data_IF_805251700405
#
_entry.id   IF_805251700405
#
_cell.length_a   1.000
_cell.length_b   1.000
_cell.length_c   1.000
_cell.angle_alpha   90.00
_cell.angle_beta   90.00
_cell.angle_gamma   90.00
#
_symmetry.space_group_name_H-M   'P 1'
#
loop_
_entity.id
_entity.type
_entity.pdbx_description
1 polymer ?
#
# COMPACT_ATOMS: atom_id res chain seq x y z
N UNK A 1 -2.57 -5.44 25.21
CA UNK A 1 -1.65 -5.33 24.21
C UNK A 1 -1.97 -4.06 23.28
N UNK A 2 -1.34 -3.10 23.38
CA UNK A 2 -1.74 -1.26 23.48
C UNK A 2 -2.18 -1.30 22.08
N UNK A 3 -3.28 -0.67 21.46
CA UNK A 3 -3.51 0.50 20.48
C UNK A 3 -2.56 1.00 20.16
N UNK A 4 -2.20 1.08 18.44
CA UNK A 4 -1.71 3.00 18.50
C UNK A 4 -0.60 2.85 19.08
N UNK A 5 0.67 2.37 18.38
CA UNK A 5 2.20 3.52 18.14
C UNK A 5 2.21 4.45 16.93
N UNK A 6 0.61 4.96 17.04
CA UNK A 6 0.48 6.04 15.87
C UNK A 6 0.96 6.98 15.32
N UNK A 7 1.85 7.27 16.41
CA UNK A 7 2.89 8.69 16.41
C UNK A 7 3.97 7.43 15.74
N UNK A 8 4.67 6.32 16.41
CA UNK A 8 5.18 5.67 15.83
C UNK A 8 5.79 5.23 14.23
N UNK A 9 4.01 4.73 13.53
CA UNK A 9 4.09 4.91 12.28
C UNK A 9 4.09 5.75 11.71
N UNK A 10 3.40 7.20 11.98
CA UNK A 10 3.67 7.72 11.15
C UNK A 10 5.12 8.66 11.13
N UNK A 11 5.90 8.95 12.55
CA UNK A 11 7.48 8.81 11.93
C UNK A 11 8.20 8.01 10.78
N UNK A 12 7.05 6.70 10.98
CA UNK A 12 8.45 5.97 10.05
C UNK A 12 7.77 5.99 8.82
N UNK A 13 6.63 6.10 8.45
CA UNK A 13 6.31 6.53 7.24
C UNK A 13 6.93 7.62 6.48
N UNK A 14 7.07 8.98 7.44
CA UNK A 14 7.79 9.98 6.89
C UNK A 14 9.03 10.02 6.88
N UNK A 15 10.09 8.69 7.43
CA UNK A 15 11.45 8.74 7.08
C UNK A 15 10.98 7.98 5.92
N UNK A 16 10.65 6.94 5.65
CA UNK A 16 10.40 5.96 4.12
C UNK A 16 10.43 7.00 3.23
N UNK A 17 8.80 7.73 3.09
CA UNK A 17 8.87 8.66 2.04
C UNK A 17 10.28 10.14 1.63
N UNK A 18 11.01 10.53 2.91
CA UNK A 18 12.09 11.25 2.78
C UNK A 18 13.12 10.19 2.31
N UNK A 19 13.12 9.01 2.83
CA UNK A 19 14.10 7.96 2.09
C UNK A 19 13.80 7.81 0.52
N UNK A 20 12.72 7.31 0.15
CA UNK A 20 12.57 7.40 -1.55
C UNK A 20 12.61 8.36 -2.17
N UNK A 21 12.81 9.21 -1.63
CA UNK A 21 12.85 10.67 -1.90
C UNK A 21 14.63 11.08 -2.45
N UNK A 22 15.49 10.72 -1.74
CA UNK A 22 16.60 10.58 -1.50
C UNK A 22 16.79 9.88 -2.97
N UNK A 23 16.45 8.24 -2.91
CA UNK A 23 16.22 7.86 -3.74
C UNK A 23 16.24 8.28 -5.42
N UNK A 24 15.36 9.38 -5.88
CA UNK A 24 14.41 9.65 -6.73
C UNK A 24 15.51 10.92 -6.78
N UNK A 25 16.57 11.56 -6.17
CA UNK A 25 17.27 12.30 -6.50
C UNK A 25 18.57 11.91 -7.19
N UNK A 26 19.35 10.64 -6.60
CA UNK A 26 20.03 9.67 -7.47
C UNK A 26 19.48 9.21 -8.77
N UNK A 27 18.75 8.85 -9.11
CA UNK A 27 17.73 8.29 -10.06
C UNK A 27 17.67 6.87 -9.96
N UNK A 28 17.64 6.49 -8.66
CA UNK A 28 17.80 5.08 -8.61
C UNK A 28 16.38 4.77 -8.33
N UNK A 29 15.41 4.65 -9.25
CA UNK A 29 13.65 4.87 -9.50
C UNK A 29 13.51 3.01 -8.66
N UNK A 30 14.33 2.13 -8.75
CA UNK A 30 13.69 0.47 -8.22
C UNK A 30 13.64 0.24 -6.43
N UNK A 31 15.07 1.54 -5.89
CA UNK A 31 14.73 1.86 -4.37
C UNK A 31 14.01 2.90 -4.31
N UNK A 32 13.48 3.59 -4.75
CA UNK A 32 12.56 4.55 -4.75
C UNK A 32 11.13 4.48 -4.26
N UNK A 33 10.76 3.45 -5.40
CA UNK A 33 9.34 2.80 -5.11
C UNK A 33 9.42 1.31 -4.01
N UNK A 34 10.51 0.69 -3.75
CA UNK A 34 10.29 -0.28 -2.57
C UNK A 34 10.32 0.72 -1.05
N UNK A 35 10.94 1.72 -1.29
CA UNK A 35 10.77 2.78 -0.16
C UNK A 35 9.45 3.37 0.10
N UNK A 36 8.42 3.53 -0.89
CA UNK A 36 7.31 3.87 -1.42
C UNK A 36 6.14 3.01 -1.02
N UNK A 37 6.85 1.97 -1.37
CA UNK A 37 5.62 0.82 -0.93
C UNK A 37 5.70 0.02 0.56
N UNK A 38 6.69 0.58 1.18
CA UNK A 38 6.85 0.08 2.39
C UNK A 38 6.20 0.94 3.12
N UNK A 39 6.30 2.40 2.76
CA UNK A 39 5.56 3.31 3.46
C UNK A 39 3.97 2.94 3.17
N UNK A 40 3.56 2.78 2.36
CA UNK A 40 2.17 2.41 1.91
C UNK A 40 1.53 1.38 2.94
N UNK A 41 2.67 0.43 2.85
CA UNK A 41 2.57 -1.38 4.04
C UNK A 41 2.59 -1.30 5.54
N UNK A 42 2.37 0.37 5.67
CA UNK A 42 2.68 1.42 7.23
C UNK A 42 1.30 2.21 7.41
N UNK A 43 1.34 2.80 6.14
CA UNK A 43 -0.22 3.57 6.11
C UNK A 43 -0.75 3.48 4.95
N UNK A 44 -1.77 2.69 4.39
CA UNK A 44 -2.35 2.86 3.11
C UNK A 44 -2.89 4.05 2.26
N UNK A 45 -3.21 5.03 2.84
CA UNK A 45 -3.58 6.22 2.70
C UNK A 45 -2.60 7.35 2.60
N UNK A 46 -1.42 7.07 3.14
CA UNK A 46 -0.36 8.24 2.45
C UNK A 46 -0.53 8.61 1.29
N UNK A 47 -0.68 10.09 1.04
CA UNK A 47 -1.17 10.37 -0.24
C UNK A 47 0.52 10.85 -0.71
N UNK A 48 1.31 11.22 -0.26
CA UNK A 48 2.71 11.76 -0.89
C UNK A 48 3.31 10.27 -1.85
N UNK A 49 3.42 9.35 -1.12
CA UNK A 49 4.01 7.97 -1.36
C UNK A 49 3.17 7.37 -2.58
N UNK A 50 2.13 7.69 -2.63
CA UNK A 50 1.33 7.11 -3.71
C UNK A 50 1.61 7.50 -4.80
N UNK A 51 1.48 9.51 -5.19
CA UNK A 51 1.63 10.48 -5.80
C UNK A 51 3.06 10.19 -6.53
N UNK A 52 4.20 10.35 -5.46
CA UNK A 52 5.50 9.95 -6.07
C UNK A 52 5.56 8.49 -7.05
N UNK A 53 4.87 7.11 -6.16
CA UNK A 53 5.27 5.96 -7.40
C UNK A 53 4.23 6.41 -8.34
N UNK A 54 3.10 6.87 -8.81
CA UNK A 54 2.62 7.47 -9.90
C UNK A 54 3.45 8.38 -11.08
N UNK A 55 4.50 9.00 -10.44
CA UNK A 55 5.18 10.14 -11.04
C UNK A 55 6.28 9.08 -11.45
N UNK A 56 6.87 8.59 -10.52
CA UNK A 56 8.12 7.64 -11.28
C UNK A 56 7.72 6.22 -12.32
N UNK A 57 6.53 5.31 -11.82
CA UNK A 57 5.41 5.05 -13.11
C UNK A 57 5.15 5.36 -14.76
N UNK A 58 5.39 6.88 -14.35
CA UNK A 58 4.98 7.45 -15.58
C UNK A 58 6.64 8.05 -16.26
N UNK A 59 7.14 8.15 -15.48
CA UNK A 59 8.61 9.08 -15.51
C UNK A 59 9.22 7.97 -16.48
N UNK A 60 8.99 6.34 -16.00
CA UNK A 60 9.95 5.54 -16.84
C UNK A 60 9.27 4.65 -17.82
N UNK A 61 8.29 5.25 -18.33
CA UNK A 61 7.35 4.36 -19.17
C UNK A 61 6.30 3.14 -18.88
N UNK A 62 6.70 3.19 -17.50
CA UNK A 62 6.05 1.64 -16.80
C UNK A 62 4.61 2.06 -16.05
N UNK A 63 3.99 2.91 -17.68
CA UNK A 63 2.19 3.78 -17.11
C UNK A 63 1.47 2.11 -17.49
N UNK A 64 1.85 1.46 -16.82
CA UNK A 64 0.64 0.51 -17.09
C UNK A 64 -0.69 0.58 -16.62
N UNK A 65 -1.88 1.23 -16.54
CA UNK A 65 -3.15 1.09 -15.57
C UNK A 65 -3.16 0.02 -15.26
N UNK A 66 -3.36 -0.21 -14.10
CA UNK A 66 -3.95 -1.47 -13.24
C UNK A 66 -2.77 -1.79 -12.04
N UNK A 67 -3.35 -1.93 -11.14
CA UNK A 67 -5.05 -2.23 -10.29
C UNK A 67 -4.35 -1.21 -8.86
N UNK A 68 -5.68 -1.03 -8.92
CA UNK A 68 -6.31 -0.55 -7.66
C UNK A 68 -5.76 -2.13 -6.65
N UNK A 69 -4.63 -2.70 -5.92
CA UNK A 69 -5.26 -3.02 -5.16
C UNK A 69 -5.37 -2.74 -3.62
N UNK A 70 -6.58 -2.31 -3.52
CA UNK A 70 -7.47 -2.09 -2.64
C UNK A 70 -8.34 -3.52 -1.89
N UNK A 71 -7.66 -4.19 -0.70
CA UNK A 71 -7.34 -5.23 -0.15
C UNK A 71 -8.93 -4.87 0.16
N UNK A 72 -9.81 -5.97 -0.75
CA UNK A 72 -11.33 -6.16 0.13
C UNK A 72 -11.41 -7.07 1.37
N UNK A 73 -11.07 -6.45 1.91
CA UNK A 73 -11.41 -6.99 3.69
C UNK A 73 -12.10 -8.17 3.49
N UNK A 74 -11.97 -9.55 3.56
CA UNK A 74 -12.42 -10.80 3.40
C UNK A 74 -13.61 -10.90 4.98
N UNK A 75 -15.18 -10.86 4.38
CA UNK A 75 -15.58 -12.34 5.24
C UNK A 75 -17.00 -12.85 3.83
N UNK A 76 -17.07 -14.13 4.06
CA UNK A 76 -17.62 -14.65 3.25
C UNK A 76 -19.30 -14.38 4.08
N UNK A 77 -20.42 -14.75 3.73
CA UNK A 77 -21.60 -14.64 4.05
C UNK A 77 -21.39 -15.99 4.82
N UNK A 78 -22.00 -16.70 5.81
CA UNK A 78 -22.49 -17.66 6.39
C UNK A 78 -24.09 -18.27 6.06
N UNK A 79 -24.30 -17.82 5.05
CA UNK A 79 -25.78 -18.57 4.53
C UNK A 79 -25.83 -20.04 5.04
N UNK A 80 -26.16 -20.66 6.37
CA UNK A 80 -27.03 -21.63 6.98
C UNK A 80 -28.07 -22.13 6.75
N UNK A 81 -28.23 -23.16 5.79
CA UNK A 81 -29.65 -23.74 5.12
C UNK A 81 -29.76 -24.70 4.14
N UNK A 82 -29.41 -25.75 4.48
CA UNK A 82 -29.64 -26.90 3.70
C UNK A 82 -29.28 -28.25 4.54
N UNK A 83 -30.63 -28.69 5.45
CA UNK A 83 -30.39 -30.22 5.92
C UNK A 83 -32.19 -29.91 6.15
N UNK A 84 -32.90 -30.36 5.25
CA UNK A 84 -33.46 -32.13 5.35
C UNK A 84 -34.17 -32.41 4.31
N UNK A 85 -33.07 -33.87 3.25
CA UNK A 85 -33.83 -35.09 2.79
C UNK A 85 -34.41 -35.72 3.70
N UNK A 86 -35.62 -35.67 3.63
CA UNK A 86 -36.00 -36.97 3.90
C UNK A 86 -37.81 -37.49 2.97
N UNK A 87 -37.51 -38.02 2.34
CA UNK A 87 -38.72 -38.96 1.64
C UNK A 87 -39.48 -39.81 2.74
#
# INVERSE_FOLDING_TARGET
INSNHQNARKYLAETLVAYGRSFEDESKWDEALAAYERCLSIIPFHEEAKNSIEYIKNKQGLGRPNEVETIPLITPIKAQGVKEALK
#
